data_IF_112297395422
#
_entry.id   IF_112297395422
#
_cell.length_a   1.000
_cell.length_b   1.000
_cell.length_c   1.000
_cell.angle_alpha   90.00
_cell.angle_beta   90.00
_cell.angle_gamma   90.00
#
_symmetry.space_group_name_H-M   'P 1'
#
loop_
_entity.id
_entity.type
_entity.pdbx_description
1 polymer ?
#
# COMPACT_ATOMS: atom_id res chain seq x y z
N UNK A 1 10.65 -13.33 9.21
CA UNK A 1 9.58 -12.93 7.97
C UNK A 1 8.40 -12.18 8.57
N UNK A 2 8.30 -10.74 8.31
CA UNK A 2 7.18 -9.83 9.06
C UNK A 2 5.88 -10.27 8.22
N UNK A 3 5.07 -10.68 8.58
CA UNK A 3 3.90 -11.07 7.77
C UNK A 3 3.15 -9.75 7.81
N UNK A 4 2.79 -9.16 6.38
CA UNK A 4 2.50 -7.71 5.96
C UNK A 4 0.93 -7.54 5.99
N UNK A 5 0.64 -6.77 7.38
CA UNK A 5 -0.74 -6.54 7.94
C UNK A 5 -2.01 -5.97 6.70
N UNK A 6 -1.08 -5.94 5.79
CA UNK A 6 -2.41 -5.55 4.34
C UNK A 6 -3.05 -6.20 4.26
N UNK A 7 -2.21 -8.05 4.21
CA UNK A 7 -2.69 -9.25 3.75
C UNK A 7 -3.88 -9.28 4.87
N UNK A 8 -3.90 -9.06 5.69
CA UNK A 8 -5.02 -9.24 7.13
C UNK A 8 -6.20 -9.05 6.71
N UNK A 9 -6.27 -7.39 5.99
CA UNK A 9 -7.68 -7.09 5.31
C UNK A 9 -7.85 -7.12 4.22
N UNK A 10 -7.09 -7.65 3.27
CA UNK A 10 -7.37 -7.85 2.17
C UNK A 10 -6.66 -9.27 1.14
N UNK A 11 -7.35 -9.69 0.29
CA UNK A 11 -7.53 -10.72 -0.11
C UNK A 11 -7.36 -10.94 -1.36
N UNK A 12 -6.56 -11.33 -2.25
CA UNK A 12 -6.78 -11.60 -3.68
C UNK A 12 -7.73 -12.10 -4.40
N UNK A 13 -8.15 -10.69 -4.96
CA UNK A 13 -9.67 -11.11 -5.95
C UNK A 13 -9.23 -12.25 -6.88
N UNK A 14 -8.44 -12.63 -7.69
CA UNK A 14 -8.23 -13.35 -8.78
C UNK A 14 -6.89 -14.42 -8.72
N UNK A 15 -6.75 -15.64 -8.77
CA UNK A 15 -6.03 -16.26 -9.21
C UNK A 15 -5.02 -15.94 -10.30
N UNK A 16 -6.01 -15.44 -11.34
CA UNK A 16 -5.03 -14.77 -13.08
C UNK A 16 -4.52 -13.48 -12.75
N UNK A 17 -4.93 -12.88 -11.81
CA UNK A 17 -5.10 -11.35 -11.79
C UNK A 17 -3.91 -11.20 -10.18
N UNK A 18 -2.29 -11.75 -10.07
CA UNK A 18 -2.43 -10.92 -8.73
C UNK A 18 -2.20 -9.89 -8.20
N UNK A 19 -2.38 -8.69 -9.15
CA UNK A 19 -2.35 -7.49 -8.88
C UNK A 19 -3.95 -7.35 -8.69
N UNK A 20 -4.92 -7.78 -8.30
CA UNK A 20 -5.88 -7.98 -7.50
C UNK A 20 -6.15 -8.31 -6.22
N UNK A 21 -6.62 -6.95 -5.36
CA UNK A 21 -6.91 -7.29 -3.88
C UNK A 21 -8.45 -6.68 -3.71
N UNK A 22 -9.16 -7.79 -3.26
CA UNK A 22 -10.25 -7.47 -2.64
C UNK A 22 -10.43 -6.77 -1.37
N UNK A 23 -10.64 -6.16 -0.56
CA UNK A 23 -11.00 -5.51 0.89
C UNK A 23 -11.91 -6.45 1.06
N UNK A 24 -11.48 -6.77 1.98
CA UNK A 24 -12.44 -7.12 3.36
C UNK A 24 -13.67 -6.69 4.10
N UNK A 25 -13.47 -4.77 4.16
CA UNK A 25 -14.59 -4.51 4.64
C UNK A 25 -15.53 -3.70 3.75
N UNK A 26 -15.29 -3.04 2.23
CA UNK A 26 -16.23 -2.99 1.81
C UNK A 26 -16.39 -3.64 0.44
N UNK A 27 -15.56 -4.96 0.20
CA UNK A 27 -15.73 -5.81 -0.27
C UNK A 27 -15.67 -5.10 -2.05
N UNK A 28 -14.56 -4.18 -2.18
CA UNK A 28 -14.08 -3.28 -3.37
C UNK A 28 -13.28 -4.23 -3.55
N UNK A 29 -12.81 -4.80 -4.79
CA UNK A 29 -11.55 -4.88 -5.61
C UNK A 29 -10.65 -3.78 -6.04
N UNK A 30 -9.43 -3.29 -5.51
CA UNK A 30 -8.77 -2.79 -5.86
C UNK A 30 -7.37 -3.58 -6.94
N UNK A 31 -7.34 -2.61 -8.25
CA UNK A 31 -6.24 -3.25 -9.01
C UNK A 31 -5.01 -2.31 -8.84
N UNK A 32 -3.55 -2.87 -8.36
CA UNK A 32 -2.33 -2.38 -8.67
C UNK A 32 -1.73 -3.20 -6.92
N UNK A 33 -2.48 -4.35 -6.58
CA UNK A 33 -1.33 -5.07 -5.51
C UNK A 33 -1.80 -4.67 -3.74
N UNK A 34 -1.39 -4.95 -2.63
CA UNK A 34 -1.39 -4.80 -1.49
C UNK A 34 -1.01 -3.20 -1.35
N UNK A 35 -0.23 -2.73 -1.80
CA UNK A 35 0.15 -1.42 -2.24
C UNK A 35 -1.02 -0.57 -2.13
N UNK A 36 -2.04 -0.30 -3.33
CA UNK A 36 -3.20 0.30 -3.66
C UNK A 36 -4.88 0.01 -2.16
N UNK A 37 -4.36 -1.47 -2.03
CA UNK A 37 -4.97 -1.35 -1.15
C UNK A 37 -4.40 -0.52 0.71
N UNK A 38 -3.49 -1.00 0.80
CA UNK A 38 -3.21 0.20 2.10
C UNK A 38 -3.59 1.34 1.78
N UNK A 39 -3.39 2.22 0.60
CA UNK A 39 -3.68 3.38 0.55
C UNK A 39 -5.69 4.10 0.63
N UNK A 40 -6.03 2.66 0.24
CA UNK A 40 -7.23 2.54 -0.08
C UNK A 40 -8.12 2.13 1.69
N UNK A 41 -7.47 1.34 2.64
CA UNK A 41 -7.63 1.41 4.45
C UNK A 41 -7.78 3.01 4.41
N UNK A 42 -6.31 3.15 4.58
CA UNK A 42 -5.78 4.63 5.13
C UNK A 42 -6.49 6.18 4.48
N UNK A 43 -6.92 5.95 3.39
CA UNK A 43 -6.87 7.00 2.39
C UNK A 43 -6.59 8.22 2.47
N UNK A 44 -4.99 8.04 2.46
CA UNK A 44 -4.17 8.64 2.00
C UNK A 44 -3.81 9.31 0.88
N UNK A 45 -4.20 8.66 -0.05
CA UNK A 45 -4.01 9.42 -1.70
C UNK A 45 -5.41 9.69 -2.14
N UNK A 46 -5.39 10.76 -3.04
CA UNK A 46 -6.21 11.33 -3.62
C UNK A 46 -7.09 10.76 -4.82
N UNK A 47 -5.90 10.00 -5.88
CA UNK A 47 -6.41 9.23 -6.69
C UNK A 47 -6.87 7.58 -6.23
N UNK A 48 -6.88 7.21 -4.75
CA UNK A 48 -7.51 5.77 -4.40
C UNK A 48 -8.51 6.13 -3.51
N UNK A 49 -9.77 5.90 -3.72
CA UNK A 49 -11.28 5.78 -3.06
C UNK A 49 -10.68 5.32 -1.62
N UNK A 50 -11.43 6.22 -0.78
CA UNK A 50 -10.65 5.91 0.70
C UNK A 50 -12.01 4.65 1.24
N UNK A 51 -11.70 3.65 1.99
CA UNK A 51 -12.59 2.87 2.54
C UNK A 51 -13.65 3.35 3.49
N UNK A 52 -14.72 3.19 3.31
CA UNK A 52 -15.92 4.11 3.91
C UNK A 52 -16.01 2.80 5.12
N UNK A 53 -16.08 1.23 4.99
CA UNK A 53 -16.58 0.54 5.81
C UNK A 53 -15.56 0.32 6.83
N UNK A 54 -14.31 0.60 6.56
CA UNK A 54 -12.98 0.14 7.48
C UNK A 54 -12.91 1.24 8.88
N UNK A 55 -12.85 0.76 9.88
CA UNK A 55 -12.68 1.21 11.44
C UNK A 55 -11.89 1.86 11.40
N UNK A 56 -11.91 3.09 12.30
CA UNK A 56 -10.67 3.86 12.74
C UNK A 56 -9.70 3.03 13.41
N UNK A 57 -9.58 2.24 14.06
CA UNK A 57 -8.50 1.49 14.54
C UNK A 57 -7.71 1.36 13.79
N UNK A 58 -8.63 0.29 12.76
CA UNK A 58 -7.70 -0.30 11.34
C UNK A 58 -7.26 0.24 10.71
N UNK A 59 -7.19 1.82 10.65
CA UNK A 59 -6.82 3.01 10.05
C UNK A 59 -5.60 3.04 10.65
N UNK A 60 -5.80 3.80 12.06
CA UNK A 60 -4.46 3.57 12.22
C UNK A 60 -3.58 2.80 12.74
N UNK A 61 -4.26 1.56 12.63
CA UNK A 61 -2.84 0.42 12.79
C UNK A 61 -1.86 0.26 11.44
N UNK A 62 -3.00 0.83 10.26
CA UNK A 62 -2.04 0.20 9.16
C UNK A 62 -1.77 1.84 9.26
N UNK A 63 -2.17 2.84 9.37
CA UNK A 63 -1.13 4.47 8.96
C UNK A 63 -0.06 3.80 9.90
N UNK A 64 -0.39 3.54 11.04
CA UNK A 64 1.01 3.49 11.59
C UNK A 64 2.61 2.59 11.50
N UNK A 65 1.99 1.22 10.46
CA UNK A 65 2.58 0.52 9.64
C UNK A 65 3.40 0.77 8.71
N UNK A 66 2.34 1.96 7.59
CA UNK A 66 2.92 2.32 6.59
C UNK A 66 4.20 3.50 6.62
N UNK A 67 3.53 4.89 7.91
CA UNK A 67 4.43 5.27 8.52
C UNK A 67 5.81 5.27 9.04
N UNK A 68 5.70 4.03 9.82
CA UNK A 68 7.06 3.56 10.55
C UNK A 68 7.84 3.05 9.25
N UNK A 69 6.92 2.35 7.97
CA UNK A 69 7.92 1.71 7.00
C UNK A 69 9.08 3.04 5.84
N UNK A 70 7.85 4.16 5.98
CA UNK A 70 8.26 5.08 5.13
C UNK A 70 9.43 5.86 5.88
N UNK A 71 9.56 5.88 7.21
CA UNK A 71 10.13 6.30 8.03
C UNK A 71 11.93 5.67 7.78
N UNK A 72 11.45 4.21 8.00
CA UNK A 72 12.75 3.16 8.15
C UNK A 72 13.51 3.50 6.28
N UNK A 73 12.64 3.37 5.18
CA UNK A 73 12.91 4.05 4.34
C UNK A 73 13.66 5.19 3.92
N UNK A 74 13.15 6.03 4.03
CA UNK A 74 14.01 7.69 4.40
C UNK A 74 14.99 7.10 5.36
N UNK A 75 15.47 6.34 6.25
CA UNK A 75 16.51 6.53 7.53
C UNK A 75 17.79 5.58 6.79
N UNK A 76 17.12 4.63 5.94
CA UNK A 76 17.49 3.96 5.08
C UNK A 76 18.18 4.53 3.80
N UNK A 77 17.48 5.44 3.09
CA UNK A 77 18.19 6.22 2.21
C UNK A 77 19.43 7.14 2.52
N UNK A 78 19.12 7.97 3.72
CA UNK A 78 19.67 9.03 4.08
C UNK A 78 21.38 7.84 4.72
N UNK A 79 20.86 6.45 5.16
CA UNK A 79 22.07 5.78 5.28
C UNK A 79 23.06 5.21 3.86
N UNK A 80 22.28 5.27 3.04
CA UNK A 80 22.78 4.78 1.68
C UNK A 80 24.11 5.46 1.18
N UNK A 81 24.57 6.44 1.61
CA UNK A 81 25.61 6.92 1.12
C UNK A 81 26.83 5.79 1.90
N UNK A 82 26.23 4.57 2.40
CA UNK A 82 27.07 3.85 2.84
C UNK A 82 26.51 2.48 3.21
N UNK A 83 26.83 1.55 1.97
CA UNK A 83 26.09 0.27 2.00
C UNK A 83 25.33 0.14 1.24
N UNK A 84 25.36 -0.63 -0.07
CA UNK A 84 24.70 -1.36 -1.15
C UNK A 84 24.06 -2.55 -0.63
N UNK A 85 22.80 -2.81 -0.16
CA UNK A 85 21.64 -4.10 0.01
C UNK A 85 20.41 -3.64 -0.57
N UNK A 86 20.25 -4.28 -1.90
CA UNK A 86 19.31 -4.56 -2.92
C UNK A 86 18.03 -4.92 -1.50
N UNK A 87 16.60 -4.72 -1.96
CA UNK A 87 15.45 -5.26 -2.57
C UNK A 87 14.27 -4.33 -1.96
N UNK A 88 13.60 -4.35 -3.09
CA UNK A 88 12.03 -3.10 -3.24
C UNK A 88 12.40 -2.25 -3.41
N UNK A 89 12.31 -1.68 -5.09
CA UNK A 89 11.54 -1.04 -6.14
C UNK A 89 10.12 -1.07 -6.14
N UNK A 90 9.71 -0.05 -4.96
CA UNK A 90 8.40 0.80 -5.14
C UNK A 90 8.67 1.76 -5.85
N UNK A 91 8.34 1.70 -7.78
CA UNK A 91 8.20 2.51 -8.56
C UNK A 91 7.39 3.57 -8.40
N UNK A 92 7.49 4.68 -7.82
CA UNK A 92 6.56 5.51 -8.28
C UNK A 92 6.33 6.05 -9.44
N UNK A 93 5.10 5.21 -10.04
CA UNK A 93 4.60 5.43 -11.21
C UNK A 93 3.47 6.82 -10.92
N UNK A 94 3.68 7.76 -10.86
CA UNK A 94 2.85 8.82 -11.09
C UNK A 94 3.68 9.55 -12.59
N UNK A 95 3.34 9.51 -13.64
CA UNK A 95 1.71 10.58 -14.26
C UNK A 95 1.04 9.61 -15.53
N UNK A 96 0.25 10.34 -15.16
CA UNK A 96 -1.02 10.03 -16.23
C UNK A 96 -1.42 11.19 -16.80
N UNK A 97 -0.41 11.26 -18.16
CA UNK A 97 -0.65 12.79 -19.09
C UNK A 97 -1.77 12.09 -20.14
N UNK A 98 -2.96 13.18 -19.79
CA UNK A 98 -3.89 13.01 -20.25
C UNK A 98 -3.77 13.79 -21.45
N UNK A 99 -3.72 12.97 -22.77
CA UNK A 99 -3.69 13.63 -24.04
C UNK A 99 -5.00 14.69 -24.27
N UNK A 100 -4.46 15.52 -24.81
CA UNK A 100 -5.27 16.44 -26.46
C UNK A 100 -5.12 16.49 -27.62
#
# INVERSE_FOLDING_TARGET
>A
KTADPGWKYGKRASETNKATVECNFCKKVTNGGIVRHKQHLIGTCRDVSRCEQCPDAVREEMKKYVDVKKEQKRQALLQADVTNTSDDKDEDMKEGEATE
#
